data_IF_500504901487
#
_entry.id   IF_500504901487
#
_cell.length_a   1.000
_cell.length_b   1.000
_cell.length_c   1.000
_cell.angle_alpha   90.00
_cell.angle_beta   90.00
_cell.angle_gamma   90.00
#
_symmetry.space_group_name_H-M   'P 1'
#
loop_
_entity.id
_entity.type
_entity.pdbx_description
1 polymer ?
#
# COMPACT_ATOMS: atom_id res chain seq x y z
N UNK A 1 -5.32 13.95 -0.88
CA UNK A 1 -4.61 13.97 -0.08
C UNK A 1 -4.62 15.30 0.29
N UNK A 2 -4.48 15.41 1.53
CA UNK A 2 -4.53 17.21 2.12
C UNK A 2 -3.00 17.35 2.28
N UNK A 3 -2.74 18.14 1.32
CA UNK A 3 -1.26 18.79 1.67
C UNK A 3 -2.01 20.38 2.79
N UNK A 4 -0.81 19.74 3.95
CA UNK A 4 -1.01 20.71 5.28
C UNK A 4 -0.75 22.27 4.95
N UNK A 5 -1.83 23.36 5.08
CA UNK A 5 -1.69 24.12 4.83
C UNK A 5 -0.04 25.25 5.01
N UNK A 6 1.00 24.97 6.15
CA UNK A 6 2.44 24.99 5.85
C UNK A 6 3.40 24.59 5.02
N UNK A 7 2.45 23.50 4.35
CA UNK A 7 3.64 23.06 3.32
C UNK A 7 3.35 23.18 1.85
N UNK A 8 2.38 23.95 1.26
CA UNK A 8 1.38 24.05 0.06
C UNK A 8 3.12 24.76 -0.49
N UNK A 9 3.48 26.03 -0.27
CA UNK A 9 4.72 26.25 -0.87
C UNK A 9 5.89 25.32 -1.29
N UNK A 10 5.87 23.75 -0.84
CA UNK A 10 7.02 23.24 -0.63
C UNK A 10 6.62 22.44 -2.04
N UNK A 11 5.68 22.56 -3.16
CA UNK A 11 4.50 21.52 -3.99
C UNK A 11 4.31 22.48 -4.65
N UNK A 12 4.83 22.44 -6.71
CA UNK A 12 3.67 23.00 -7.28
C UNK A 12 2.64 23.48 -7.29
N UNK A 13 2.10 24.19 -8.52
CA UNK A 13 0.86 24.25 -8.57
C UNK A 13 -0.07 23.05 -8.88
N UNK A 14 0.79 22.60 -10.18
CA UNK A 14 -0.12 21.03 -10.69
C UNK A 14 0.47 19.95 -9.64
N UNK A 15 0.81 20.25 -8.70
CA UNK A 15 1.36 18.89 -7.66
C UNK A 15 0.08 17.60 -7.60
N UNK A 16 -1.04 18.39 -7.67
CA UNK A 16 -2.53 17.06 -7.75
C UNK A 16 -2.60 16.22 -9.14
N UNK A 17 -1.61 16.65 -10.20
CA UNK A 17 -1.62 16.10 -11.11
C UNK A 17 -0.21 15.26 -11.39
N UNK A 18 0.82 16.01 -11.02
CA UNK A 18 2.15 15.09 -11.24
C UNK A 18 2.16 14.09 -9.53
N UNK A 19 1.04 14.11 -8.47
CA UNK A 19 1.20 13.33 -7.80
C UNK A 19 0.11 11.82 -8.26
N UNK A 20 -0.84 12.40 -9.04
CA UNK A 20 -1.60 11.41 -9.68
C UNK A 20 -0.85 10.78 -11.02
N UNK A 21 -0.43 11.27 -11.85
CA UNK A 21 1.20 10.54 -12.68
C UNK A 21 1.88 9.61 -12.35
N UNK A 22 2.64 10.23 -10.65
CA UNK A 22 3.30 8.87 -10.64
C UNK A 22 2.68 8.12 -9.68
N UNK A 23 1.40 7.90 -8.91
CA UNK A 23 0.79 7.28 -8.23
C UNK A 23 -0.07 6.05 -8.90
N UNK A 24 -0.55 6.83 -9.75
CA UNK A 24 -1.07 5.62 -10.87
C UNK A 24 -0.61 5.89 -12.32
N UNK A 25 -0.32 6.12 -12.84
CA UNK A 25 0.12 6.34 -14.58
C UNK A 25 1.58 5.50 -14.54
N UNK A 26 2.56 5.75 -13.37
CA UNK A 26 3.89 5.83 -13.18
C UNK A 26 3.68 4.47 -12.03
N UNK A 27 3.77 4.30 -11.36
CA UNK A 27 3.15 3.22 -10.55
C UNK A 27 2.47 2.31 -10.72
N UNK A 28 1.47 2.32 -11.72
CA UNK A 28 0.70 1.50 -11.52
C UNK A 28 -0.66 1.53 -10.72
N UNK A 29 -0.59 2.01 -9.30
CA UNK A 29 -1.61 2.07 -8.40
C UNK A 29 -1.27 1.45 -7.46
N UNK A 30 -0.34 0.84 -7.40
CA UNK A 30 0.73 -0.15 -6.56
C UNK A 30 1.74 0.42 -5.34
N UNK A 31 2.10 0.27 -5.07
CA UNK A 31 3.27 0.84 -3.66
C UNK A 31 4.59 0.07 -4.96
N UNK A 32 5.82 0.72 -5.09
CA UNK A 32 7.06 0.30 -5.69
C UNK A 32 7.91 -1.07 -5.40
N UNK A 33 7.66 -0.24 -3.78
CA UNK A 33 8.57 -0.57 -2.45
C UNK A 33 7.66 -2.50 -2.81
N UNK A 34 6.69 -2.45 -1.84
CA UNK A 34 5.88 -3.67 -1.52
C UNK A 34 5.28 -4.31 -2.20
N UNK A 35 4.33 -3.51 -3.40
CA UNK A 35 3.11 -4.15 -4.12
C UNK A 35 1.63 -3.85 -3.29
N UNK A 36 1.94 -3.43 -2.33
CA UNK A 36 0.55 -3.34 -1.92
C UNK A 36 -0.47 -1.93 -2.43
N UNK A 37 -1.92 -2.38 -3.18
CA UNK A 37 -2.33 -1.65 -4.24
C UNK A 37 -2.52 -0.09 -3.08
N UNK A 38 -2.95 0.59 -4.26
CA UNK A 38 -3.49 1.81 -3.32
C UNK A 38 -4.64 2.10 -2.96
N UNK A 39 -4.89 2.73 -2.18
CA UNK A 39 -6.66 3.03 -1.74
C UNK A 39 -7.48 1.50 -1.75
N UNK A 40 -7.20 0.61 -1.43
CA UNK A 40 -7.49 -0.81 -1.56
C UNK A 40 -7.45 -1.56 0.03
N UNK A 41 -8.60 -2.09 0.65
CA UNK A 41 -8.64 -2.95 1.59
C UNK A 41 -7.27 -3.96 1.68
N UNK A 42 -6.32 -4.27 2.51
CA UNK A 42 -5.78 -5.18 2.49
C UNK A 42 -5.70 -6.24 3.57
N UNK A 43 -5.67 -7.34 4.17
CA UNK A 43 -5.55 -8.14 4.99
C UNK A 43 -3.93 -8.12 5.57
N UNK A 44 -3.47 -7.68 6.11
CA UNK A 44 -2.33 -7.46 7.04
C UNK A 44 -2.21 -8.02 8.21
N UNK A 45 -1.12 -8.57 8.81
CA UNK A 45 -0.62 -8.82 9.90
C UNK A 45 0.14 -7.35 10.94
N UNK A 46 0.44 -7.96 11.72
CA UNK A 46 0.82 -6.48 12.30
C UNK A 46 2.42 -6.77 12.37
N UNK A 47 3.70 -7.82 11.83
CA UNK A 47 4.44 -8.15 11.53
C UNK A 47 4.48 -7.45 10.19
N UNK A 48 3.89 -7.33 9.79
CA UNK A 48 4.37 -6.60 8.16
C UNK A 48 3.79 -7.43 6.86
N UNK A 49 3.54 -8.94 7.31
CA UNK A 49 2.84 -10.08 6.07
C UNK A 49 1.73 -9.54 5.32
N UNK A 50 1.42 -9.83 4.21
CA UNK A 50 -0.28 -9.08 4.04
C UNK A 50 -0.61 -10.14 3.00
N UNK A 51 -2.21 -10.19 2.46
CA UNK A 51 -2.74 -11.11 1.60
C UNK A 51 -3.03 -10.29 0.36
N UNK A 52 -2.00 -10.91 -0.79
CA UNK A 52 -2.19 -10.30 -2.27
C UNK A 52 -3.49 -11.21 -2.58
N UNK A 53 -4.61 -10.04 -2.73
CA UNK A 53 -5.52 -10.91 -3.66
C UNK A 53 -5.80 -10.82 -4.62
N UNK A 54 -4.56 -9.98 -5.57
CA UNK A 54 -4.66 -9.97 -6.99
C UNK A 54 -4.02 -11.72 -7.70
N UNK A 55 -2.49 -11.94 -6.36
CA UNK A 55 -1.87 -12.97 -6.88
C UNK A 55 -2.25 -14.05 -5.84
N UNK A 56 -3.17 -14.21 -5.41
CA UNK A 56 -3.82 -15.51 -4.13
C UNK A 56 -2.13 -15.71 -3.29
N UNK A 57 -1.67 -14.84 -3.00
CA UNK A 57 -0.81 -15.71 -2.32
C UNK A 57 -0.22 -14.17 -0.95
N UNK A 58 0.91 -14.54 0.03
CA UNK A 58 1.67 -13.97 1.17
C UNK A 58 2.45 -13.18 0.56
N UNK A 59 2.75 -12.24 1.11
CA UNK A 59 3.86 -11.00 0.91
C UNK A 59 4.11 -10.73 2.08
N UNK A 60 5.40 -10.38 2.24
CA UNK A 60 6.32 -9.49 3.59
C UNK A 60 6.31 -7.60 3.34
N UNK A 61 6.63 -7.44 4.40
CA UNK A 61 6.70 -5.91 4.12
C UNK A 61 7.53 -5.61 2.74
N UNK A 62 8.62 -5.87 2.67
CA UNK A 62 9.08 -6.18 1.31
C UNK A 62 8.64 -6.33 -0.09
N UNK A 63 7.29 -7.15 0.06
CA UNK A 63 6.70 -7.27 -0.96
C UNK A 63 7.05 -8.77 -2.04
N UNK A 64 8.20 -9.26 -1.14
CA UNK A 64 8.41 -11.06 -1.10
C UNK A 64 7.28 -11.77 -0.78
N UNK A 65 7.02 -13.00 -2.29
CA UNK A 65 6.24 -13.94 -1.63
C UNK A 65 6.82 -14.79 -0.40
N UNK A 66 6.18 -15.17 0.48
CA UNK A 66 6.16 -15.93 1.24
C UNK A 66 5.05 -16.78 1.30
N UNK A 67 5.37 -18.17 2.57
CA UNK A 67 4.67 -19.03 2.88
C UNK A 67 3.31 -18.35 3.39
N UNK A 68 2.00 -19.39 3.42
CA UNK A 68 1.10 -18.70 4.03
C UNK A 68 1.48 -18.82 5.74
N UNK A 69 0.58 -17.92 6.68
CA UNK A 69 1.33 -17.72 8.03
C UNK A 69 0.49 -18.91 8.61
N UNK A 70 0.96 -19.62 9.51
CA UNK A 70 0.80 -21.36 10.69
C UNK A 70 -0.10 -20.47 11.65
N UNK A 71 0.00 -19.71 12.13
CA UNK A 71 -0.38 -18.64 12.96
C UNK A 71 -2.12 -18.46 13.23
N UNK A 72 -2.88 -18.48 14.10
CA UNK A 72 -4.12 -17.55 13.90
C UNK A 72 -3.95 -16.01 13.14
N UNK A 73 -4.02 -16.31 12.36
CA UNK A 73 -4.17 -15.33 11.26
C UNK A 73 -5.84 -14.10 11.52
N UNK A 74 -6.46 -14.56 11.88
CA UNK A 74 -7.93 -14.12 12.53
C UNK A 74 -7.68 -13.31 13.69
N UNK A 75 -6.74 -13.87 14.52
CA UNK A 75 -6.34 -13.17 16.07
C UNK A 75 -5.79 -12.19 15.52
N UNK A 76 -4.83 -12.12 14.92
CA UNK A 76 -3.84 -11.25 14.57
C UNK A 76 -3.72 -10.23 13.42
N UNK A 77 -4.71 -10.66 12.32
CA UNK A 77 -4.84 -10.00 11.04
C UNK A 77 -5.70 -8.58 11.18
N UNK A 78 -5.83 -7.54 10.38
CA UNK A 78 -6.85 -6.59 10.19
C UNK A 78 -6.25 -6.22 8.94
N UNK A 79 -8.33 -6.28 8.70
CA UNK A 79 -7.93 -5.33 7.22
C UNK A 79 -8.04 -3.86 7.24
N UNK A 80 -6.87 -3.46 6.59
CA UNK A 80 -6.77 -2.30 6.59
C UNK A 80 -6.27 -1.30 5.36
N UNK A 81 -7.58 0.62 5.22
CA UNK A 81 -6.76 0.82 3.97
C UNK A 81 -5.19 1.13 3.93
N UNK A 82 -5.09 1.03 2.67
CA UNK A 82 -3.75 1.24 2.03
C UNK A 82 -3.56 2.41 1.49
#
# INVERSE_FOLDING_TARGET
MPIRPEHIFLYPIDWPQLSHHVRFVRAGGACEHCGRPHGQRVFHLRDGRWWDRERHCWRNGKGRRVLRPTENILAHGAWTPV
#
